data_IF_407671331380
#
_entry.id   IF_407671331380
#
_cell.length_a   1.000
_cell.length_b   1.000
_cell.length_c   1.000
_cell.angle_alpha   90.00
_cell.angle_beta   90.00
_cell.angle_gamma   90.00
#
_symmetry.space_group_name_H-M   'P 1'
#
loop_
_entity.id
_entity.type
_entity.pdbx_description
1 polymer ?
#
# COMPACT_ATOMS: atom_id res chain seq x y z
N UNK A 1 10.39 -6.83 -48.91
CA UNK A 1 10.41 -7.12 -47.61
C UNK A 1 11.33 -7.23 -46.75
N UNK A 2 11.01 -5.71 -45.82
CA UNK A 2 11.97 -5.58 -44.87
C UNK A 2 11.06 -5.90 -43.52
N UNK A 3 12.91 -6.52 -42.95
CA UNK A 3 12.14 -7.28 -41.98
C UNK A 3 12.08 -6.02 -40.86
N UNK A 4 11.17 -6.39 -39.79
CA UNK A 4 11.03 -5.39 -39.10
C UNK A 4 11.79 -5.61 -37.36
N UNK A 5 12.40 -4.66 -36.97
CA UNK A 5 12.98 -4.76 -36.01
C UNK A 5 12.28 -5.24 -34.67
N UNK A 6 13.76 -6.46 -34.00
CA UNK A 6 12.93 -7.31 -32.48
C UNK A 6 11.94 -6.23 -31.84
N UNK A 7 10.88 -6.30 -31.52
CA UNK A 7 9.83 -5.67 -30.30
C UNK A 7 10.72 -6.27 -28.50
N UNK A 8 11.03 -4.34 -28.23
CA UNK A 8 11.85 -5.02 -27.54
C UNK A 8 11.32 -5.29 -25.94
N UNK A 9 11.71 -6.12 -25.25
CA UNK A 9 11.70 -6.73 -24.25
C UNK A 9 11.64 -5.74 -23.00
N UNK A 10 10.32 -5.27 -23.12
CA UNK A 10 9.65 -4.75 -21.70
C UNK A 10 10.33 -3.99 -20.76
N UNK A 11 11.98 -3.67 -20.70
CA UNK A 11 12.90 -3.00 -20.30
C UNK A 11 13.64 -2.11 -20.43
N UNK A 12 13.28 -1.04 -19.65
CA UNK A 12 13.94 0.59 -20.47
C UNK A 12 15.37 0.18 -19.92
N UNK A 13 16.31 0.63 -20.45
CA UNK A 13 17.59 1.05 -20.26
C UNK A 13 18.02 2.11 -19.14
N UNK A 14 19.20 2.19 -18.40
CA UNK A 14 18.91 3.06 -17.45
C UNK A 14 19.25 4.45 -18.01
N UNK A 15 19.57 4.70 -19.37
CA UNK A 15 19.56 6.20 -19.99
C UNK A 15 18.22 6.72 -20.22
N UNK A 16 17.29 5.52 -20.45
CA UNK A 16 15.96 5.33 -20.91
C UNK A 16 15.17 5.74 -19.41
N UNK A 17 15.53 5.46 -18.53
CA UNK A 17 14.87 5.95 -16.92
C UNK A 17 15.11 7.07 -16.97
N UNK A 18 15.45 8.14 -17.38
CA UNK A 18 15.61 9.52 -17.38
C UNK A 18 14.36 10.28 -16.80
N UNK A 19 13.65 10.66 -15.74
CA UNK A 19 13.10 11.46 -15.29
C UNK A 19 13.41 12.73 -15.98
N UNK A 20 12.77 13.30 -17.18
CA UNK A 20 12.66 14.68 -17.60
C UNK A 20 11.78 15.46 -17.03
N UNK A 21 12.38 16.88 -16.29
CA UNK A 21 11.95 17.61 -15.45
C UNK A 21 10.10 17.66 -15.03
N UNK A 22 10.23 17.61 -16.62
CA UNK A 22 8.09 17.79 -16.97
C UNK A 22 7.68 17.10 -15.83
N UNK A 23 8.26 15.89 -15.73
CA UNK A 23 7.16 14.84 -14.82
C UNK A 23 7.47 14.95 -13.37
N UNK A 24 8.02 15.87 -12.98
CA UNK A 24 8.59 15.99 -11.43
C UNK A 24 8.27 17.48 -10.87
N UNK A 25 7.30 17.52 -10.20
CA UNK A 25 7.34 18.70 -9.19
C UNK A 25 7.51 17.99 -7.71
N UNK A 26 8.90 19.69 -7.39
CA UNK A 26 9.11 19.78 -6.38
C UNK A 26 7.85 19.88 -5.12
N UNK A 27 7.87 19.74 -4.13
CA UNK A 27 7.11 19.40 -2.82
C UNK A 27 7.83 19.86 -1.58
N UNK A 28 8.98 19.98 -1.59
CA UNK A 28 10.19 20.44 -0.68
C UNK A 28 11.41 20.07 -0.38
N UNK A 29 11.85 19.93 0.53
CA UNK A 29 12.98 19.20 0.59
C UNK A 29 13.41 18.05 0.43
N UNK A 30 13.53 17.18 -0.24
CA UNK A 30 13.85 15.62 -0.53
C UNK A 30 12.27 15.12 -0.98
N UNK A 31 11.43 15.95 -1.18
CA UNK A 31 10.69 15.37 -1.63
C UNK A 31 9.80 15.68 -3.17
N UNK A 32 9.72 14.91 -3.59
CA UNK A 32 9.15 14.75 -5.66
C UNK A 32 7.72 14.15 -5.42
N UNK A 33 6.88 14.83 -6.45
CA UNK A 33 5.71 14.47 -7.03
C UNK A 33 6.32 14.12 -8.32
N UNK A 34 6.04 12.96 -8.55
CA UNK A 34 6.37 12.57 -10.19
C UNK A 34 4.81 11.80 -11.06
N UNK A 35 4.28 12.55 -11.95
CA UNK A 35 3.20 12.66 -12.63
C UNK A 35 3.45 11.24 -13.58
N UNK A 36 2.73 9.80 -13.70
CA UNK A 36 2.45 8.86 -14.61
C UNK A 36 2.18 9.26 -15.80
N UNK A 37 2.67 9.05 -16.94
CA UNK A 37 1.79 9.08 -18.73
C UNK A 37 0.64 8.89 -18.20
N UNK A 38 -0.57 9.32 -18.77
CA UNK A 38 -1.80 8.97 -18.66
C UNK A 38 -2.75 9.24 -18.21
N UNK A 39 -2.84 9.98 -17.14
CA UNK A 39 -3.92 10.52 -15.78
C UNK A 39 -3.94 11.89 -15.95
N UNK A 40 -3.53 12.61 -16.58
CA UNK A 40 -3.48 14.70 -16.92
C UNK A 40 -4.49 14.88 -18.02
N UNK A 41 -4.71 13.59 -19.01
CA UNK A 41 -5.96 14.34 -19.31
C UNK A 41 -7.42 14.25 -19.64
N UNK A 42 -7.47 13.07 -18.31
CA UNK A 42 -9.12 12.84 -18.10
C UNK A 42 -9.36 13.59 -17.18
N UNK A 43 -8.32 13.83 -15.72
CA UNK A 43 -8.95 14.63 -14.77
C UNK A 43 -9.05 16.48 -15.20
N UNK A 44 -8.65 17.17 -16.62
CA UNK A 44 -8.76 18.26 -17.21
C UNK A 44 -10.40 17.94 -17.24
N UNK A 45 -11.03 17.10 -18.00
CA UNK A 45 -12.22 16.90 -18.49
C UNK A 45 -13.18 17.21 -17.37
N UNK A 46 -12.79 15.96 -16.55
CA UNK A 46 -13.92 15.66 -15.15
C UNK A 46 -14.10 17.44 -14.24
N UNK A 47 -12.87 17.93 -14.47
CA UNK A 47 -13.46 19.45 -14.07
C UNK A 47 -14.22 20.34 -14.49
N UNK A 48 -13.91 20.12 -15.52
CA UNK A 48 -14.98 20.50 -16.37
C UNK A 48 -16.35 20.29 -17.01
N UNK A 49 -16.98 18.63 -16.72
CA UNK A 49 -17.90 18.45 -16.52
C UNK A 49 -18.48 18.48 -14.70
N UNK A 50 -18.02 18.70 -13.95
CA UNK A 50 -18.52 18.76 -13.09
C UNK A 50 -19.21 19.93 -12.78
N UNK A 51 -19.19 20.92 -13.30
CA UNK A 51 -20.20 22.53 -13.42
C UNK A 51 -21.20 22.44 -14.21
N UNK A 52 -21.69 20.94 -14.77
CA UNK A 52 -23.12 21.31 -15.53
C UNK A 52 -24.07 19.99 -14.54
N UNK A 53 -23.57 18.87 -14.28
CA UNK A 53 -23.96 17.72 -13.52
C UNK A 53 -24.94 18.31 -12.58
N UNK A 54 -25.46 19.49 -12.21
CA UNK A 54 -26.98 19.81 -11.40
C UNK A 54 -27.90 19.50 -12.37
N UNK A 55 -27.97 18.03 -12.82
CA UNK A 55 -29.66 17.65 -13.13
C UNK A 55 -29.59 16.08 -13.36
N UNK A 56 -30.07 15.06 -12.41
CA UNK A 56 -30.87 14.06 -12.45
C UNK A 56 -30.02 12.55 -12.85
N UNK A 57 -31.03 11.39 -12.71
CA UNK A 57 -29.94 10.61 -11.90
C UNK A 57 -30.01 9.20 -12.56
N UNK A 58 -29.32 7.93 -11.89
CA UNK A 58 -29.06 7.12 -12.17
C UNK A 58 -28.48 6.22 -13.79
N UNK A 59 -27.64 5.41 -13.69
CA UNK A 59 -27.16 4.34 -15.06
C UNK A 59 -25.58 3.51 -14.29
N UNK A 60 -26.55 2.11 -14.26
CA UNK A 60 -25.66 1.00 -13.96
C UNK A 60 -25.02 0.84 -15.18
N UNK A 61 -23.59 0.16 -15.37
CA UNK A 61 -22.66 -0.45 -15.95
C UNK A 61 -21.33 -1.03 -15.11
N UNK A 62 -20.75 -2.00 -15.77
CA UNK A 62 -19.92 -2.65 -15.31
C UNK A 62 -18.58 -1.91 -15.22
N UNK A 63 -17.74 -1.91 -14.56
CA UNK A 63 -16.37 -1.33 -14.65
C UNK A 63 -15.60 -2.54 -14.53
N UNK A 64 -14.75 -3.22 -15.12
CA UNK A 64 -13.68 -3.99 -15.22
C UNK A 64 -12.08 -4.21 -14.01
N UNK A 65 -12.12 -4.87 -13.46
CA UNK A 65 -10.55 -5.40 -13.20
C UNK A 65 -9.59 -4.44 -13.92
N UNK A 66 -8.83 -3.60 -13.39
CA UNK A 66 -8.05 -2.76 -13.37
C UNK A 66 -7.20 -1.98 -12.28
N UNK A 67 -8.35 -2.16 -10.45
CA UNK A 67 -8.15 -1.46 -9.54
C UNK A 67 -7.16 -2.15 -8.48
N UNK A 68 -6.72 -3.56 -8.74
CA UNK A 68 -6.11 -4.02 -7.44
C UNK A 68 -4.66 -3.55 -7.46
N UNK A 69 -4.13 -3.01 -8.48
CA UNK A 69 -2.50 -2.59 -8.33
C UNK A 69 -2.12 -0.96 -7.86
N UNK A 70 -3.01 -0.42 -8.17
CA UNK A 70 -3.29 1.31 -8.24
C UNK A 70 -3.71 1.41 -6.36
N UNK A 71 -4.40 0.82 -5.73
CA UNK A 71 -5.05 1.08 -4.55
C UNK A 71 -3.97 0.41 -3.71
N UNK A 72 -2.83 -0.92 -4.25
CA UNK A 72 -1.88 -1.27 -2.48
C UNK A 72 -1.16 -0.17 -2.51
N UNK A 73 -0.60 0.25 -3.05
CA UNK A 73 0.86 1.30 -3.40
C UNK A 73 0.17 2.87 -2.85
N UNK A 74 -0.76 3.28 -2.99
CA UNK A 74 -1.18 4.03 -1.65
C UNK A 74 -1.95 4.27 -0.66
N UNK A 75 -2.46 2.69 -0.24
CA UNK A 75 -2.81 2.61 0.99
C UNK A 75 -1.52 2.44 1.90
N UNK A 76 -0.21 1.36 1.14
CA UNK A 76 0.52 1.50 2.41
C UNK A 76 1.29 3.45 2.42
N UNK A 77 1.21 3.82 1.56
CA UNK A 77 1.59 5.41 2.02
C UNK A 77 1.07 6.27 2.98
N UNK A 78 -0.47 5.69 2.77
CA UNK A 78 -1.10 6.42 3.79
C UNK A 78 -1.02 6.00 5.35
N UNK A 79 -0.74 4.62 5.49
CA UNK A 79 -0.64 4.34 6.58
C UNK A 79 0.77 4.21 7.19
N UNK A 80 1.98 4.64 6.72
CA UNK A 80 2.53 4.97 7.27
C UNK A 80 2.84 6.42 7.29
N UNK A 81 2.13 7.69 6.79
CA UNK A 81 2.13 9.08 7.07
C UNK A 81 0.97 8.62 8.39
N UNK A 82 -0.02 7.73 8.40
CA UNK A 82 -1.11 7.75 9.75
C UNK A 82 -0.15 7.35 11.13
N UNK A 83 0.91 6.50 11.37
CA UNK A 83 1.55 6.16 12.19
C UNK A 83 2.31 7.28 12.38
N UNK A 84 3.20 8.02 11.81
CA UNK A 84 4.07 9.00 11.93
C UNK A 84 3.17 10.37 12.56
N UNK A 85 1.85 10.49 12.50
CA UNK A 85 1.47 11.46 13.01
C UNK A 85 0.58 11.45 13.63
N UNK A 86 0.32 9.55 14.22
CA UNK A 86 -0.44 9.58 15.39
C UNK A 86 0.48 10.21 16.85
N UNK A 87 -1.14 10.79 17.43
CA UNK A 87 -0.83 11.90 19.08
C UNK A 87 -0.24 10.38 19.76
N UNK A 88 -0.33 9.26 19.88
CA UNK A 88 0.28 8.28 21.00
C UNK A 88 1.68 8.06 20.46
N UNK A 89 2.85 8.08 21.34
CA UNK A 89 4.19 7.60 21.70
C UNK A 89 4.98 6.66 21.33
N UNK A 90 3.78 5.60 20.66
CA UNK A 90 4.33 4.49 20.78
C UNK A 90 3.32 3.75 19.75
N UNK A 91 3.71 2.80 18.52
CA UNK A 91 2.79 2.90 17.34
C UNK A 91 3.49 1.46 16.60
N UNK A 92 2.88 0.15 16.25
CA UNK A 92 3.14 -0.27 15.14
C UNK A 92 2.63 -0.19 13.66
N UNK A 93 3.28 -0.56 12.61
CA UNK A 93 2.86 -0.69 11.22
C UNK A 93 3.39 -1.70 10.89
N UNK A 94 2.52 -2.70 10.76
CA UNK A 94 3.08 -4.23 10.03
C UNK A 94 2.42 -4.75 8.53
N UNK A 95 3.34 -4.97 7.80
CA UNK A 95 2.75 -5.91 6.62
C UNK A 95 3.51 -6.78 6.66
N UNK A 96 2.42 -7.99 6.61
CA UNK A 96 3.33 -9.58 6.67
C UNK A 96 2.00 -10.41 5.25
N UNK A 97 3.36 -11.13 4.87
CA UNK A 97 2.93 -12.40 3.86
C UNK A 97 3.18 -13.66 3.87
N UNK A 98 2.03 -14.14 3.67
CA UNK A 98 2.09 -15.54 4.30
C UNK A 98 1.32 -16.42 3.48
N UNK A 99 1.33 -17.30 2.89
CA UNK A 99 0.59 -18.50 1.68
C UNK A 99 0.27 -17.70 0.40
N UNK A 100 1.10 -16.77 0.22
CA UNK A 100 0.72 -15.85 -1.13
C UNK A 100 -0.42 -14.78 -0.85
N UNK A 101 -0.96 -14.76 0.62
CA UNK A 101 -1.29 -13.37 1.08
C UNK A 101 -1.01 -12.29 1.67
N UNK A 102 -1.31 -10.82 1.78
CA UNK A 102 -0.55 -10.38 2.41
C UNK A 102 -1.90 -9.60 3.39
N UNK A 103 -1.62 -9.41 4.68
CA UNK A 103 -2.27 -8.96 5.69
C UNK A 103 -1.26 -7.49 6.23
N UNK A 104 -2.46 -6.70 7.22
CA UNK A 104 -1.87 -5.47 7.27
C UNK A 104 -2.19 -5.34 8.31
N UNK A 105 -1.57 -4.65 9.51
CA UNK A 105 -2.03 -4.02 10.85
C UNK A 105 -1.17 -2.78 11.32
N UNK A 106 -2.19 -1.99 12.02
CA UNK A 106 -1.56 -0.94 12.58
C UNK A 106 -2.15 -0.77 13.97
N UNK A 107 -1.40 -0.50 14.68
CA UNK A 107 -1.62 -0.10 16.29
C UNK A 107 -0.94 1.24 17.15
N UNK A 108 -1.39 1.77 17.54
CA UNK A 108 -1.13 2.63 18.35
C UNK A 108 -1.33 3.17 19.60
N UNK A 109 -0.68 3.10 20.59
CA UNK A 109 -0.96 3.59 21.91
C UNK A 109 0.06 4.73 23.30
N UNK A 110 -0.31 4.95 24.14
CA UNK A 110 0.40 5.49 25.20
C UNK A 110 0.84 4.45 26.24
N UNK A 111 1.00 3.25 25.93
CA UNK A 111 1.16 1.50 26.91
C UNK A 111 2.34 1.38 25.19
N UNK A 112 3.39 0.93 25.61
CA UNK A 112 4.22 0.06 24.40
C UNK A 112 3.48 -1.48 24.58
N UNK A 113 3.45 -1.74 25.80
CA UNK A 113 2.99 -3.76 25.93
C UNK A 113 1.63 -3.42 25.32
N UNK A 114 0.55 -2.22 25.25
CA UNK A 114 -0.77 -2.46 24.60
C UNK A 114 -0.36 -2.99 23.08
N UNK A 115 0.41 -2.08 22.57
CA UNK A 115 0.99 -2.63 21.18
C UNK A 115 1.79 -3.92 20.78
N UNK A 116 2.68 -3.77 21.84
CA UNK A 116 3.20 -5.47 21.29
C UNK A 116 2.13 -6.34 22.23
N UNK A 117 1.35 -6.74 22.80
CA UNK A 117 0.28 -7.69 23.16
C UNK A 117 -0.81 -7.55 22.16
N UNK A 118 -0.99 -6.55 21.21
CA UNK A 118 -1.92 -6.40 19.89
C UNK A 118 -1.40 -6.79 18.83
N UNK A 119 -0.33 -6.89 18.88
CA UNK A 119 0.44 -7.26 17.68
C UNK A 119 1.14 -8.70 17.88
N UNK A 120 1.05 -9.27 18.67
CA UNK A 120 1.61 -10.76 19.27
C UNK A 120 -0.05 -11.49 19.07
N UNK A 121 -1.31 -10.82 19.47
CA UNK A 121 -2.66 -11.58 19.27
C UNK A 121 -2.93 -11.50 18.15
N UNK A 122 -2.70 -10.66 17.15
CA UNK A 122 -2.76 -10.33 15.87
C UNK A 122 -2.34 -11.34 14.90
N UNK A 123 -0.23 -11.48 15.14
CA UNK A 123 0.40 -12.18 14.20
C UNK A 123 0.10 -13.91 14.79
N UNK A 124 -0.42 -14.04 15.96
CA UNK A 124 -1.03 -15.59 16.29
C UNK A 124 -1.84 -15.71 15.27
N UNK A 125 -2.74 -15.14 15.03
CA UNK A 125 -4.21 -15.27 14.34
C UNK A 125 -3.93 -15.17 12.88
N UNK A 126 -2.69 -14.93 12.44
CA UNK A 126 -2.06 -15.22 10.92
C UNK A 126 -1.53 -16.37 10.82
N UNK A 127 -1.15 -17.12 11.65
CA UNK A 127 -0.30 -18.87 11.80
C UNK A 127 -1.61 -19.26 11.64
N UNK A 128 -2.57 -19.77 12.70
CA UNK A 128 -3.27 -20.54 12.59
C UNK A 128 -4.92 -20.16 13.74
N UNK A 129 -6.22 -19.66 12.62
CA UNK A 129 -7.10 -19.12 13.12
C UNK A 129 -8.09 -20.57 13.29
N UNK A 130 -7.58 -21.66 13.63
CA UNK A 130 -8.56 -22.56 14.84
C UNK A 130 -7.97 -22.47 15.98
N UNK A 131 -6.50 -22.19 15.93
CA UNK A 131 -5.80 -21.97 17.68
C UNK A 131 -6.54 -20.70 17.87
N UNK A 132 -6.65 -20.82 19.67
CA UNK A 132 -6.40 -19.57 20.41
C UNK A 132 -4.80 -18.72 20.31
N UNK A 133 -5.22 -17.15 20.44
CA UNK A 133 -3.56 -16.91 19.97
C UNK A 133 -2.68 -17.10 20.97
N UNK A 134 -3.45 -17.31 22.47
CA UNK A 134 -2.35 -17.59 23.24
C UNK A 134 -1.40 -19.17 23.26
N UNK A 135 -2.92 -19.75 22.86
CA UNK A 135 -2.07 -21.07 22.38
C UNK A 135 -1.20 -20.94 21.18
N UNK A 136 -1.17 -20.34 20.16
CA UNK A 136 -0.51 -20.15 19.17
C UNK A 136 1.11 -20.10 19.41
N UNK A 137 1.36 -18.95 20.14
CA UNK A 137 2.28 -18.05 20.50
C UNK A 137 2.87 -18.70 21.69
N UNK A 138 2.31 -20.15 22.54
CA UNK A 138 3.08 -20.85 23.10
C UNK A 138 3.53 -22.16 22.37
N UNK A 139 3.62 -22.07 21.62
CA UNK A 139 3.77 -23.15 20.64
C UNK A 139 4.45 -22.93 20.01
N UNK A 140 4.29 -21.61 19.38
CA UNK A 140 5.79 -20.79 19.03
C UNK A 140 7.04 -20.37 20.07
N UNK A 141 6.93 -20.43 21.01
CA UNK A 141 7.95 -20.06 22.03
C UNK A 141 8.68 -21.49 22.27
N UNK A 142 7.31 -22.88 22.93
CA UNK A 142 8.37 -23.74 22.68
C UNK A 142 9.15 -24.42 21.47
N UNK A 143 8.76 -24.01 19.93
CA UNK A 143 9.62 -24.44 19.04
C UNK A 143 10.76 -23.25 18.82
N UNK A 144 11.04 -21.84 19.18
CA UNK A 144 11.67 -21.35 19.66
C UNK A 144 13.27 -21.58 20.39
N UNK A 145 14.24 -21.29 19.86
CA UNK A 145 15.68 -21.03 20.88
C UNK A 145 15.52 -19.63 21.57
N UNK A 146 13.98 -19.04 21.83
CA UNK A 146 14.70 -17.95 23.05
C UNK A 146 14.16 -18.30 24.09
N UNK A 147 15.02 -17.92 24.87
CA UNK A 147 15.21 -18.44 26.29
C UNK A 147 14.16 -17.27 26.72
N UNK A 148 13.22 -17.63 27.70
CA UNK A 148 12.61 -16.65 28.39
C UNK A 148 12.83 -16.72 29.71
N UNK A 149 14.11 -16.22 30.59
CA UNK A 149 14.62 -16.12 31.90
C UNK A 149 14.23 -15.20 32.72
#
# INVERSE_FOLDING_TARGET
>A
MTPDPPEDDGVLAPDELQLDDDHVDELGENRYLVRSEGSGSERAAMSAASEVADALPAGDGPAGDARSERDDHDRTHAHDHALADAPEPHGVDITLKTDGEVAHHSAASHDVREVFVDLLTWYAGQLDDDMSPSEALQVMLAASDLEVS
#
